data_IF_561975625774
#
_entry.id   IF_561975625774
#
_cell.length_a   1.000
_cell.length_b   1.000
_cell.length_c   1.000
_cell.angle_alpha   90.00
_cell.angle_beta   90.00
_cell.angle_gamma   90.00
#
_symmetry.space_group_name_H-M   'P 1'
#
loop_
_entity.id
_entity.type
_entity.pdbx_description
1 polymer ?
#
# COMPACT_ATOMS: atom_id res chain seq x y z
N UNK A 1 -0.03 -3.94 14.05
CA UNK A 1 0.08 -2.99 12.74
C UNK A 1 -1.62 -2.40 13.57
N UNK A 2 -1.77 -0.98 13.18
CA UNK A 2 -2.96 -0.54 13.28
C UNK A 2 -4.03 -1.18 12.16
N UNK A 3 -5.47 -1.95 12.38
CA UNK A 3 -6.31 -2.07 11.33
C UNK A 3 -7.30 -1.24 11.35
N UNK A 4 -8.15 -1.07 12.38
CA UNK A 4 -8.80 0.11 12.22
C UNK A 4 -8.99 0.90 13.78
N UNK A 5 -9.87 2.06 13.48
CA UNK A 5 -10.28 2.68 14.98
C UNK A 5 -11.42 2.41 14.94
N UNK A 6 -12.24 2.07 16.67
CA UNK A 6 -13.52 2.22 17.22
C UNK A 6 -13.66 3.24 18.06
N UNK A 7 -15.07 3.42 18.53
CA UNK A 7 -15.59 3.98 19.67
C UNK A 7 -16.14 3.23 20.28
N UNK A 8 -15.69 3.43 22.03
CA UNK A 8 -17.23 2.81 22.82
C UNK A 8 -17.71 3.81 23.41
N UNK A 9 -18.78 4.11 23.30
CA UNK A 9 -19.79 5.20 23.64
C UNK A 9 -20.31 4.86 25.17
N UNK A 10 -20.59 5.65 26.05
CA UNK A 10 -20.86 5.37 27.21
C UNK A 10 -21.82 6.94 27.52
N UNK A 11 -22.95 7.09 28.54
CA UNK A 11 -23.76 8.02 29.13
C UNK A 11 -22.61 9.59 29.06
N UNK A 12 -22.53 9.83 28.62
CA UNK A 12 -21.70 11.38 29.05
C UNK A 12 -20.07 11.70 28.31
N UNK A 13 -19.55 10.34 27.69
CA UNK A 13 -18.24 10.09 27.17
C UNK A 13 -17.87 8.95 26.22
N UNK A 14 -16.89 9.22 24.86
CA UNK A 14 -17.01 8.33 24.20
C UNK A 14 -15.37 8.10 23.88
N UNK A 15 -15.22 6.93 24.23
CA UNK A 15 -13.65 6.72 23.98
C UNK A 15 -13.41 5.83 22.59
N UNK A 16 -12.21 6.24 22.18
CA UNK A 16 -11.90 6.15 20.44
C UNK A 16 -10.67 5.46 20.75
N UNK A 17 -10.64 4.07 20.34
CA UNK A 17 -9.67 3.26 20.46
C UNK A 17 -9.09 2.86 19.19
N UNK A 18 -7.75 2.25 19.04
CA UNK A 18 -7.25 1.55 17.97
C UNK A 18 -7.41 0.69 17.72
N UNK A 19 -7.72 -0.70 16.85
CA UNK A 19 -7.31 -2.16 17.05
C UNK A 19 -5.99 -2.61 16.15
N UNK A 20 -5.38 -2.79 17.01
CA UNK A 20 -3.69 -3.00 16.70
C UNK A 20 -4.22 -4.98 16.59
N UNK A 21 -3.72 -5.14 15.33
CA UNK A 21 -3.51 -6.90 14.83
C UNK A 21 -2.46 -7.40 15.44
N UNK A 22 -2.35 -8.72 16.18
CA UNK A 22 -1.46 -9.05 16.82
C UNK A 22 -2.13 -10.38 17.85
N UNK A 23 -1.29 -11.70 17.95
CA UNK A 23 -1.76 -13.00 19.03
C UNK A 23 -2.96 -12.87 19.64
N UNK A 24 -3.23 -11.27 20.39
CA UNK A 24 -4.35 -11.23 21.08
C UNK A 24 -4.54 -10.06 20.51
N UNK A 25 -5.35 -9.38 20.05
CA UNK A 25 -5.91 -8.18 19.35
C UNK A 25 -6.19 -7.22 20.70
N UNK A 26 -5.17 -6.37 20.13
CA UNK A 26 -5.33 -5.18 21.41
C UNK A 26 -5.94 -3.85 20.71
N UNK A 27 -6.39 -3.32 21.73
CA UNK A 27 -7.28 -2.20 22.34
C UNK A 27 -6.23 -1.38 22.85
N UNK A 28 -5.96 -0.08 21.65
CA UNK A 28 -5.11 1.25 22.27
C UNK A 28 -5.85 2.15 22.55
N UNK A 29 -6.26 3.07 23.50
CA UNK A 29 -7.22 3.89 23.74
C UNK A 29 -6.14 5.43 22.88
N UNK A 30 -6.74 5.72 22.16
CA UNK A 30 -6.27 7.14 21.34
C UNK A 30 -6.65 8.35 22.06
N UNK A 31 -8.39 8.48 21.90
CA UNK A 31 -8.43 9.64 22.52
C UNK A 31 -10.07 9.74 23.18
N UNK A 32 -10.82 10.61 23.91
CA UNK A 32 -11.69 10.56 24.58
C UNK A 32 -12.52 11.91 23.88
N UNK A 33 -14.04 11.98 23.95
CA UNK A 33 -14.81 13.11 23.36
C UNK A 33 -15.53 12.74 24.99
N UNK A 34 -16.05 14.14 25.26
CA UNK A 34 -17.14 14.82 26.79
C UNK A 34 -18.63 14.57 25.88
N UNK A 35 -19.45 14.77 26.93
CA UNK A 35 -20.46 14.67 27.01
C UNK A 35 -21.16 15.88 25.54
N UNK A 36 -20.62 17.04 25.60
CA UNK A 36 -20.70 17.73 24.42
C UNK A 36 -20.86 17.83 23.40
N UNK A 37 -19.77 16.75 22.98
CA UNK A 37 -18.81 16.32 21.82
C UNK A 37 -19.26 15.04 21.28
N UNK A 38 -20.62 14.29 21.82
CA UNK A 38 -20.86 12.98 21.53
C UNK A 38 -21.27 13.11 20.48
N UNK A 39 -21.67 13.57 19.67
CA UNK A 39 -22.50 13.96 17.85
C UNK A 39 -21.00 13.74 17.47
N UNK A 40 -19.71 13.91 17.31
CA UNK A 40 -18.59 13.88 16.35
C UNK A 40 -17.91 13.02 16.67
N UNK A 41 -18.35 11.68 17.50
CA UNK A 41 -17.50 10.28 17.42
C UNK A 41 -17.41 9.99 16.20
N UNK A 42 -18.39 8.99 15.80
CA UNK A 42 -18.88 9.00 14.40
C UNK A 42 -17.76 9.46 12.90
N UNK A 43 -18.28 10.54 12.97
CA UNK A 43 -17.21 11.44 12.48
C UNK A 43 -16.11 11.45 12.49
N UNK A 44 -15.58 11.47 13.55
CA UNK A 44 -14.36 11.39 14.12
C UNK A 44 -13.44 9.74 13.68
N UNK A 45 -14.28 9.06 14.05
CA UNK A 45 -13.55 7.20 13.61
C UNK A 45 -13.70 7.10 12.13
N UNK A 46 -14.69 7.76 11.65
CA UNK A 46 -14.84 7.35 10.36
C UNK A 46 -13.36 8.31 9.29
N UNK A 47 -13.58 9.77 9.83
CA UNK A 47 -12.65 10.34 9.25
C UNK A 47 -10.65 9.48 9.78
N UNK A 48 -10.53 9.36 10.76
CA UNK A 48 -9.68 8.22 11.31
C UNK A 48 -9.34 7.23 10.45
N UNK A 49 -10.47 6.06 10.36
CA UNK A 49 -10.07 4.87 9.41
C UNK A 49 -10.05 5.58 7.83
N UNK A 50 -10.29 6.23 7.25
CA UNK A 50 -10.48 7.11 6.09
C UNK A 50 -8.79 7.99 5.95
N UNK A 51 -8.22 7.84 6.61
CA UNK A 51 -6.68 8.58 7.16
C UNK A 51 -5.91 7.48 7.14
N UNK A 52 -6.25 6.36 7.84
CA UNK A 52 -5.71 5.04 7.95
C UNK A 52 -5.94 4.68 6.48
N UNK A 53 -7.08 3.94 5.45
CA UNK A 53 -6.79 3.75 4.17
C UNK A 53 -6.15 4.45 3.12
N UNK A 54 -6.45 6.11 3.11
CA UNK A 54 -6.30 6.77 1.76
C UNK A 54 -5.76 8.09 2.01
N UNK A 55 -4.76 7.98 3.58
CA UNK A 55 -4.18 9.11 3.92
C UNK A 55 -4.79 10.56 3.55
N UNK A 56 -6.08 10.32 3.18
CA UNK A 56 -7.00 11.62 3.24
C UNK A 56 -6.99 12.57 4.79
N UNK A 57 -5.61 13.61 4.53
CA UNK A 57 -5.32 14.63 5.06
C UNK A 57 -6.25 15.71 4.93
N UNK A 58 -6.71 15.81 3.89
CA UNK A 58 -7.80 17.11 4.04
C UNK A 58 -9.12 16.50 5.00
N UNK A 59 -9.60 15.61 4.73
CA UNK A 59 -10.94 14.92 4.81
C UNK A 59 -10.47 14.61 6.76
N UNK A 60 -9.42 14.36 6.61
CA UNK A 60 -9.06 14.44 8.19
C UNK A 60 -9.22 16.17 9.24
N UNK A 61 -8.39 16.95 8.29
CA UNK A 61 -7.88 18.02 8.75
C UNK A 61 -9.70 18.45 9.06
N UNK A 62 -10.48 18.47 8.35
CA UNK A 62 -11.94 19.41 8.78
C UNK A 62 -12.56 18.52 9.60
N UNK A 63 -12.60 17.26 10.07
CA UNK A 63 -12.89 16.93 11.59
C UNK A 63 -12.29 17.09 12.43
N UNK A 64 -10.93 17.39 12.15
CA UNK A 64 -10.09 17.56 13.19
C UNK A 64 -10.34 19.35 14.36
N UNK A 65 -10.39 19.71 13.24
CA UNK A 65 -11.10 21.16 13.49
C UNK A 65 -12.41 21.31 14.25
N UNK A 66 -13.59 20.65 14.21
CA UNK A 66 -14.41 20.67 14.91
C UNK A 66 -14.25 19.95 16.24
N UNK A 67 -13.58 19.48 16.25
CA UNK A 67 -13.60 18.22 17.29
C UNK A 67 -12.43 19.54 19.09
N UNK A 68 -12.75 18.92 20.00
CA UNK A 68 -12.16 19.63 20.83
C UNK A 68 -10.49 19.89 20.70
N UNK A 69 -9.76 21.03 21.19
CA UNK A 69 -8.67 21.00 21.09
C UNK A 69 -7.76 19.98 21.27
N UNK A 70 -8.11 19.55 23.12
CA UNK A 70 -7.53 18.34 23.56
C UNK A 70 -7.65 17.07 22.73
N UNK A 71 -8.78 16.77 21.95
CA UNK A 71 -9.08 15.57 21.08
C UNK A 71 -8.31 15.27 19.71
N UNK A 72 -8.22 16.93 19.02
CA UNK A 72 -7.05 16.92 18.05
C UNK A 72 -5.73 16.88 18.82
N UNK A 73 -5.14 17.38 19.49
CA UNK A 73 -3.76 16.89 19.93
C UNK A 73 -3.49 15.30 19.98
N UNK A 74 -4.74 14.55 20.76
CA UNK A 74 -4.76 13.55 21.17
C UNK A 74 -4.41 12.78 19.56
N UNK A 75 -5.57 12.46 18.70
CA UNK A 75 -5.39 12.04 17.55
C UNK A 75 -4.90 12.24 16.76
N UNK A 76 -3.65 13.48 16.51
CA UNK A 76 -2.14 14.01 15.76
C UNK A 76 -1.67 12.76 16.18
N UNK A 77 -0.84 13.29 17.43
CA UNK A 77 0.50 12.44 18.33
C UNK A 77 -0.20 10.92 18.05
N UNK A 78 -0.89 10.29 18.06
CA UNK A 78 -1.26 9.25 18.56
C UNK A 78 -1.10 8.81 16.52
N UNK A 79 -1.42 9.26 15.76
CA UNK A 79 -0.95 9.02 14.23
C UNK A 79 0.06 9.05 13.92
N UNK A 80 0.58 10.10 14.31
CA UNK A 80 2.67 10.56 14.15
C UNK A 80 3.12 9.44 14.92
N UNK A 81 3.14 8.91 15.81
CA UNK A 81 3.83 7.72 16.81
C UNK A 81 3.24 6.40 16.16
N UNK A 82 2.27 6.14 15.80
CA UNK A 82 1.97 4.55 15.63
C UNK A 82 1.34 4.19 14.28
N UNK A 83 1.09 5.34 13.28
CA UNK A 83 0.85 5.24 12.36
C UNK A 83 1.65 6.04 11.09
N UNK A 84 2.78 5.91 11.66
CA UNK A 84 3.80 6.14 10.53
C UNK A 84 3.54 5.71 9.19
N UNK A 85 3.58 6.92 8.30
CA UNK A 85 2.96 6.22 6.83
C UNK A 85 4.02 5.31 6.58
N UNK A 86 3.59 4.06 5.99
CA UNK A 86 3.89 2.97 5.38
C UNK A 86 3.05 2.43 3.86
N UNK A 87 3.86 2.82 2.94
CA UNK A 87 3.82 3.26 1.55
C UNK A 87 3.36 1.78 1.15
N UNK A 88 1.69 2.10 0.90
CA UNK A 88 1.20 0.97 0.84
C UNK A 88 0.57 -0.25 1.50
N UNK A 89 0.37 0.46 2.59
CA UNK A 89 0.04 -0.48 3.89
C UNK A 89 -1.42 -0.63 4.13
N UNK A 90 -2.48 0.07 3.17
CA UNK A 90 -3.76 0.25 3.96
C UNK A 90 -4.66 0.44 2.25
N UNK A 91 -5.55 0.33 2.07
CA UNK A 91 -6.80 0.65 1.18
C UNK A 91 -7.84 1.34 1.67
N UNK A 92 -9.35 1.31 1.06
CA UNK A 92 -10.40 2.11 1.63
C UNK A 92 -11.00 0.53 1.86
N UNK A 93 -10.65 -0.37 1.93
CA UNK A 93 -11.23 -1.67 2.89
C UNK A 93 -10.69 -2.17 3.67
N UNK A 94 -9.22 -0.99 4.47
CA UNK A 94 -8.68 -1.33 5.56
C UNK A 94 -7.18 -2.04 5.09
N UNK A 95 -6.40 -2.64 6.27
CA UNK A 95 -5.21 -2.66 5.63
C UNK A 95 -4.36 -3.77 4.38
N UNK A 96 -3.80 -3.68 4.06
CA UNK A 96 -2.98 -4.55 3.12
C UNK A 96 -2.59 -5.73 3.71
N UNK A 97 -2.77 -6.93 4.11
CA UNK A 97 -2.41 -8.43 3.99
C UNK A 97 -1.66 -9.16 2.93
N UNK A 98 -0.52 -9.81 3.52
CA UNK A 98 -0.01 -10.65 2.05
C UNK A 98 -0.54 -11.72 2.89
N UNK A 99 -1.59 -11.93 1.48
CA UNK A 99 -1.82 -12.91 1.26
C UNK A 99 -1.15 -14.66 0.08
N UNK A 100 0.42 -14.15 0.23
CA UNK A 100 1.13 -15.22 -0.22
C UNK A 100 2.49 -14.56 -0.18
N UNK A 101 2.65 -15.23 1.00
CA UNK A 101 4.31 -14.41 1.05
C UNK A 101 5.25 -14.63 0.39
N UNK A 102 5.22 -15.49 -0.75
CA UNK A 102 6.55 -15.21 -1.59
C UNK A 102 6.63 -16.55 -2.51
N UNK A 103 6.30 -16.62 -3.64
CA UNK A 103 6.79 -17.41 -4.64
C UNK A 103 7.58 -16.73 -5.88
N UNK A 104 8.62 -18.09 -6.17
CA UNK A 104 9.62 -17.70 -6.70
C UNK A 104 9.68 -18.03 -8.14
N UNK A 105 9.86 -17.58 -9.16
CA UNK A 105 10.25 -17.41 -10.64
C UNK A 105 11.57 -17.77 -11.12
N UNK A 106 12.23 -18.88 -11.76
CA UNK A 106 13.44 -18.67 -12.11
C UNK A 106 14.03 -17.76 -13.10
N UNK A 107 12.81 -17.45 -14.25
CA UNK A 107 12.65 -16.87 -15.41
C UNK A 107 11.65 -15.90 -15.50
N UNK A 108 11.73 -15.18 -16.40
CA UNK A 108 10.73 -14.20 -17.42
C UNK A 108 10.31 -15.13 -17.96
N UNK A 109 9.09 -15.90 -17.85
CA UNK A 109 8.40 -17.14 -18.55
C UNK A 109 6.66 -16.80 -19.23
N UNK A 110 6.47 -17.55 -19.44
CA UNK A 110 4.57 -17.34 -19.91
C UNK A 110 4.32 -17.89 -18.61
N UNK A 111 4.98 -18.60 -18.02
CA UNK A 111 4.01 -19.12 -16.34
C UNK A 111 4.08 -18.01 -15.30
N UNK A 112 5.11 -17.18 -15.51
CA UNK A 112 5.15 -15.80 -14.51
C UNK A 112 3.87 -14.93 -15.25
N UNK A 113 3.89 -14.37 -16.33
CA UNK A 113 3.51 -14.05 -16.85
C UNK A 113 1.78 -14.36 -16.50
N UNK A 114 1.37 -15.07 -16.87
CA UNK A 114 0.09 -15.61 -16.63
C UNK A 114 -0.40 -15.90 -15.37
N UNK A 115 0.87 -15.97 -14.71
CA UNK A 115 0.53 -15.68 -12.47
C UNK A 115 0.01 -14.56 -12.27
N UNK A 116 0.82 -13.50 -12.86
CA UNK A 116 0.87 -11.87 -13.15
C UNK A 116 -0.82 -11.94 -13.00
N UNK A 117 -0.72 -11.79 -14.47
CA UNK A 117 -2.18 -11.50 -15.11
C UNK A 117 -3.22 -12.38 -14.23
N UNK A 118 -3.52 -13.46 -13.84
CA UNK A 118 -3.81 -14.17 -12.89
C UNK A 118 -4.47 -13.41 -11.74
N UNK A 119 -3.43 -12.96 -10.87
CA UNK A 119 -3.27 -12.28 -9.90
C UNK A 119 -4.10 -10.73 -10.15
N UNK A 120 -3.63 -9.89 -10.92
CA UNK A 120 -4.48 -8.65 -11.60
C UNK A 120 -5.46 -9.16 -12.04
N UNK A 121 -6.29 -9.87 -12.50
CA UNK A 121 -7.58 -9.81 -12.96
C UNK A 121 -8.86 -10.34 -11.76
N UNK A 122 -8.22 -10.52 -10.85
CA UNK A 122 -8.96 -10.93 -9.75
C UNK A 122 -8.78 -9.83 -8.35
N UNK A 123 -7.62 -8.93 -9.19
CA UNK A 123 -8.22 -7.11 -8.00
C UNK A 123 -6.99 -8.02 -6.54
N UNK A 124 -5.72 -9.05 -6.74
CA UNK A 124 -4.66 -8.89 -6.10
C UNK A 124 -3.72 -7.73 -5.97
N UNK A 125 -3.15 -7.33 -5.33
CA UNK A 125 -1.46 -6.29 -5.17
C UNK A 125 -0.93 -7.01 -6.04
N UNK A 126 0.26 -6.17 -6.64
CA UNK A 126 1.43 -7.66 -6.52
C UNK A 126 2.41 -6.76 -6.20
N UNK A 127 3.30 -7.30 -5.51
CA UNK A 127 4.91 -6.87 -5.34
C UNK A 127 5.82 -7.79 -5.93
N UNK A 128 6.83 -7.35 -6.56
CA UNK A 128 7.68 -8.36 -7.05
C UNK A 128 8.86 -7.85 -7.52
N UNK A 129 10.28 -8.45 -7.24
CA UNK A 129 11.72 -8.46 -7.29
C UNK A 129 11.84 -9.25 -7.70
N UNK A 130 13.00 -8.44 -8.26
CA UNK A 130 14.69 -9.39 -8.80
C UNK A 130 15.40 -10.01 -7.70
N UNK A 131 16.09 -11.01 -7.37
CA UNK A 131 16.96 -11.31 -6.26
C UNK A 131 17.79 -12.36 -6.65
N UNK A 132 19.57 -12.28 -6.43
CA UNK A 132 20.40 -12.87 -6.56
C UNK A 132 20.68 -14.28 -5.82
N UNK A 133 20.33 -15.79 -6.14
CA UNK A 133 20.16 -16.69 -5.91
C UNK A 133 22.04 -16.98 -5.39
N UNK A 134 21.71 -17.92 -4.65
CA UNK A 134 23.71 -17.83 -3.83
C UNK A 134 24.52 -18.76 -5.54
N UNK A 135 24.03 -19.16 -6.28
CA UNK A 135 24.63 -20.02 -7.49
C UNK A 135 24.45 -19.01 -8.04
N UNK A 136 24.23 -17.11 -8.19
CA UNK A 136 24.47 -16.64 -8.82
C UNK A 136 23.48 -16.30 -10.10
N UNK A 137 22.15 -17.33 -9.97
CA UNK A 137 21.63 -17.22 -10.67
C UNK A 137 20.42 -15.33 -10.23
N UNK A 138 19.89 -15.48 -10.88
CA UNK A 138 18.62 -14.18 -10.69
C UNK A 138 17.32 -14.87 -10.89
N UNK A 139 16.58 -14.75 -9.28
CA UNK A 139 15.23 -15.47 -9.41
C UNK A 139 14.47 -13.87 -9.30
N UNK A 140 12.95 -14.19 -9.37
CA UNK A 140 12.17 -13.61 -8.91
C UNK A 140 11.05 -13.83 -8.20
N UNK A 141 10.76 -13.23 -7.22
CA UNK A 141 10.47 -12.90 -6.25
C UNK A 141 9.30 -12.25 -5.94
N UNK A 142 7.61 -13.09 -6.17
CA UNK A 142 6.49 -12.24 -6.12
C UNK A 142 5.98 -12.75 -4.99
N UNK A 143 4.87 -11.62 -4.16
CA UNK A 143 4.55 -11.52 -3.13
C UNK A 143 3.00 -11.15 -3.89
N UNK A 144 1.86 -11.69 -3.23
CA UNK A 144 0.64 -11.31 -3.29
C UNK A 144 -0.59 -10.77 -2.25
N UNK A 145 -0.34 -9.45 -2.02
CA UNK A 145 -1.36 -8.40 -1.26
C UNK A 145 -3.01 -8.85 -1.34
N UNK A 146 -3.81 -8.81 -0.74
CA UNK A 146 -5.35 -8.85 -0.50
C UNK A 146 -5.84 -7.99 -1.42
N UNK A 147 -5.75 -6.87 -1.32
CA UNK A 147 -6.00 -5.76 -2.08
C UNK A 147 -4.96 -5.06 -3.10
N UNK A 148 -5.29 -4.04 -3.70
CA UNK A 148 -4.77 -3.22 -4.68
C UNK A 148 -4.31 -1.73 -3.83
N UNK A 149 -3.45 -1.10 -3.33
CA UNK A 149 -2.88 0.27 -2.75
C UNK A 149 -3.54 1.35 -3.68
N UNK A 150 -4.84 2.09 -3.34
CA UNK A 150 -5.35 2.95 -3.62
C UNK A 150 -4.27 4.13 -3.76
N UNK A 151 -3.55 5.03 -4.97
CA UNK A 151 -2.74 6.26 -5.28
C UNK A 151 -3.50 7.11 -5.62
N UNK A 152 -3.68 8.75 -5.34
CA UNK A 152 -4.55 9.57 -6.02
C UNK A 152 -3.19 9.98 -7.19
N UNK A 153 -4.34 9.91 -8.17
CA UNK A 153 -3.29 10.77 -9.33
C UNK A 153 -2.67 12.04 -9.64
N UNK A 154 -2.46 12.04 -8.79
CA UNK A 154 -1.55 13.87 -8.25
C UNK A 154 -0.41 13.03 -7.73
N UNK A 155 -0.40 12.10 -7.22
CA UNK A 155 0.87 12.01 -6.09
C UNK A 155 1.91 10.60 -6.82
N UNK A 156 2.72 10.32 -6.22
CA UNK A 156 3.57 9.39 -7.10
C UNK A 156 3.49 8.17 -6.58
N UNK A 157 3.30 7.81 -8.16
CA UNK A 157 2.16 6.13 -8.30
C UNK A 157 3.05 4.85 -7.02
N UNK A 158 3.85 5.13 -6.37
CA UNK A 158 4.41 4.16 -5.39
C UNK A 158 3.72 3.70 -4.25
N UNK A 159 3.57 2.15 -4.55
CA UNK A 159 3.02 1.25 -3.04
C UNK A 159 3.65 0.53 -2.25
N UNK A 160 5.42 0.69 -2.95
CA UNK A 160 6.55 0.57 -2.43
C UNK A 160 7.43 1.19 -1.68
N UNK A 161 7.93 1.31 -0.55
CA UNK A 161 8.72 1.89 0.37
C UNK A 161 9.95 2.16 -0.56
N UNK A 162 10.34 2.81 -1.53
CA UNK A 162 12.06 3.14 -1.69
C UNK A 162 12.82 2.53 -0.86
N UNK A 163 14.06 1.62 -1.41
CA UNK A 163 15.22 0.95 -0.24
C UNK A 163 15.65 2.09 -0.42
N UNK A 164 16.09 2.35 1.43
CA UNK A 164 17.44 3.60 1.84
C UNK A 164 18.43 3.47 1.17
N UNK A 165 19.39 2.20 0.62
CA UNK A 165 20.86 2.64 -0.30
C UNK A 165 20.67 2.25 -1.86
N UNK A 166 19.64 2.32 -1.81
CA UNK A 166 19.93 2.33 -3.48
C UNK A 166 19.01 3.61 -4.03
N UNK A 167 19.31 3.98 -5.17
CA UNK A 167 18.65 5.67 -5.77
C UNK A 167 17.82 4.87 -6.90
N UNK A 168 16.38 5.53 -7.15
CA UNK A 168 15.87 5.02 -8.50
C UNK A 168 16.35 5.85 -9.39
N UNK A 169 16.65 4.79 -10.65
CA UNK A 169 17.10 5.68 -12.24
C UNK A 169 15.88 6.14 -13.17
N UNK A 170 14.55 4.71 -13.03
CA UNK A 170 13.64 5.17 -13.60
C UNK A 170 12.45 4.57 -12.80
N UNK A 171 11.25 5.16 -12.73
CA UNK A 171 10.22 4.24 -12.80
C UNK A 171 9.26 4.43 -14.06
N UNK A 172 8.85 3.44 -14.21
CA UNK A 172 7.81 2.76 -16.06
C UNK A 172 6.57 2.81 -14.95
N UNK A 173 5.26 3.33 -15.86
CA UNK A 173 4.17 2.39 -16.06
C UNK A 173 3.43 2.14 -17.05
N UNK A 174 2.22 1.72 -16.68
CA UNK A 174 1.41 0.24 -17.64
C UNK A 174 0.91 1.85 -18.71
N UNK A 175 0.30 3.05 -17.85
CA UNK A 175 -0.18 4.23 -18.74
C UNK A 175 0.78 4.24 -20.04
N UNK A 176 2.02 3.81 -20.27
CA UNK A 176 2.70 4.49 -20.90
C UNK A 176 2.75 3.51 -22.19
N UNK A 177 2.04 3.78 -23.37
CA UNK A 177 1.38 3.41 -24.69
C UNK A 177 3.01 2.05 -25.33
N UNK A 178 2.71 0.70 -24.64
CA UNK A 178 3.83 -0.29 -25.42
C UNK A 178 3.23 -1.00 -26.67
N UNK A 179 2.66 -0.37 -27.79
CA UNK A 179 3.03 -0.64 -29.13
C UNK A 179 1.44 -1.62 -29.29
N UNK A 180 0.59 -1.97 -28.19
CA UNK A 180 -0.25 -3.08 -28.26
C UNK A 180 0.08 -4.36 -27.48
N UNK A 181 1.53 -4.15 -27.21
CA UNK A 181 1.61 -5.40 -25.67
C UNK A 181 0.62 -5.16 -24.63
N UNK A 182 0.40 -6.17 -24.34
CA UNK A 182 -0.95 -5.80 -22.74
C UNK A 182 0.29 -5.37 -21.46
N UNK A 183 -0.34 -4.97 -20.16
CA UNK A 183 0.41 -4.03 -19.44
C UNK A 183 1.28 -5.36 -18.54
N UNK A 184 1.34 -6.44 -18.26
CA UNK A 184 1.97 -7.11 -18.00
C UNK A 184 2.99 -7.17 -18.45
N UNK A 185 3.17 -8.16 -20.05
CA UNK A 185 4.02 -8.26 -21.08
C UNK A 185 5.28 -7.23 -20.43
N UNK A 186 4.17 -5.93 -20.56
CA UNK A 186 4.99 -4.14 -20.81
C UNK A 186 6.31 -4.46 -19.43
N UNK A 187 5.64 -4.68 -18.55
CA UNK A 187 6.23 -4.77 -17.10
C UNK A 187 7.09 -5.73 -16.96
N UNK A 188 6.79 -7.23 -17.27
CA UNK A 188 8.23 -8.31 -17.53
C UNK A 188 9.03 -7.75 -18.43
N UNK A 189 9.10 -7.11 -19.78
CA UNK A 189 9.74 -6.67 -20.66
C UNK A 189 11.29 -5.64 -19.89
N UNK A 190 10.59 -4.72 -19.26
CA UNK A 190 11.32 -3.54 -18.64
C UNK A 190 11.47 -3.54 -17.19
N UNK A 191 11.31 -5.11 -17.01
CA UNK A 191 12.29 -5.36 -16.13
C UNK A 191 13.29 -6.35 -16.17
N UNK A 192 12.94 -7.54 -17.45
CA UNK A 192 14.11 -8.02 -17.86
C UNK A 192 15.46 -7.24 -18.22
N UNK A 193 14.93 -6.18 -19.06
CA UNK A 193 15.74 -5.23 -20.18
C UNK A 193 17.05 -4.54 -18.65
N UNK A 194 16.51 -4.34 -17.68
CA UNK A 194 17.02 -3.83 -16.86
C UNK A 194 17.79 -4.95 -15.74
N UNK A 195 16.94 -5.74 -15.33
CA UNK A 195 17.69 -7.21 -14.97
C UNK A 195 19.15 -7.81 -15.99
N UNK A 196 18.93 -7.74 -17.13
CA UNK A 196 20.35 -7.75 -17.82
C UNK A 196 21.50 -7.19 -17.72
N UNK A 197 20.61 -6.25 -17.21
CA UNK A 197 22.12 -5.08 -16.92
C UNK A 197 22.46 -4.88 -15.43
N UNK A 198 21.84 -6.01 -14.92
CA UNK A 198 22.65 -6.40 -13.28
C UNK A 198 21.67 -5.67 -12.15
N UNK A 199 21.25 -4.90 -12.73
CA UNK A 199 19.80 -3.70 -12.04
C UNK A 199 18.89 -3.88 -11.34
N UNK A 200 18.66 -3.72 -9.90
CA UNK A 200 17.85 -3.98 -9.07
C UNK A 200 16.62 -3.62 -9.35
N UNK A 201 15.43 -4.79 -9.52
CA UNK A 201 13.91 -4.13 -9.91
C UNK A 201 13.03 -4.51 -9.50
N UNK A 202 11.94 -3.57 -9.17
CA UNK A 202 10.72 -3.60 -8.34
C UNK A 202 9.78 -3.96 -9.40
N UNK A 203 8.35 -4.33 -9.44
CA UNK A 203 7.20 -4.52 -10.26
C UNK A 203 6.50 -4.49 -8.76
N UNK A 204 5.41 -3.63 -9.01
CA UNK A 204 4.31 -3.50 -8.08
C UNK A 204 2.97 -2.88 -8.77
N UNK A 205 2.17 -2.79 -8.00
CA UNK A 205 0.27 -2.73 -8.57
C UNK A 205 0.09 -1.33 -7.61
N UNK A 206 -1.05 -0.85 -8.33
CA UNK A 206 -1.42 0.61 -7.65
C UNK A 206 -3.11 0.64 -8.37
N UNK A 207 -3.91 1.39 -7.71
CA UNK A 207 -5.10 1.62 -8.23
C UNK A 207 -4.96 3.22 -8.38
N UNK A 208 -5.92 3.75 -9.41
CA UNK A 208 -6.14 5.19 -9.06
C UNK A 208 -7.13 5.33 -8.13
N UNK A 209 -7.50 5.93 -7.26
CA UNK A 209 -8.44 6.32 -7.18
C UNK A 209 -9.93 5.83 -7.36
N UNK A 210 -10.61 5.49 -6.88
CA UNK A 210 -12.35 5.24 -6.77
C UNK A 210 -13.07 6.71 -6.98
N UNK A 211 -11.78 7.94 -7.03
CA UNK A 211 -12.65 9.52 -6.94
C UNK A 211 -12.21 9.90 -8.41
N UNK A 212 -11.17 8.89 -9.10
CA UNK A 212 -10.68 9.30 -10.98
C UNK A 212 -11.14 7.86 -11.20
N UNK A 213 -12.22 7.51 -11.36
CA UNK A 213 -13.36 6.84 -11.87
C UNK A 213 -13.49 7.70 -13.07
N UNK A 214 -13.26 7.00 -14.25
CA UNK A 214 -14.08 7.78 -15.79
C UNK A 214 -15.82 7.51 -15.24
N UNK A 215 -16.41 8.18 -16.23
CA UNK A 215 -17.86 8.27 -15.91
C UNK A 215 -18.25 6.90 -16.11
N UNK A 216 -17.78 5.52 -16.92
CA UNK A 216 -18.11 4.43 -16.54
C UNK A 216 -17.65 3.54 -15.21
N UNK A 217 -17.14 4.21 -14.49
CA UNK A 217 -16.83 3.39 -12.89
C UNK A 217 -15.68 2.24 -13.41
N UNK A 218 -14.80 2.74 -14.27
CA UNK A 218 -13.67 1.59 -14.23
C UNK A 218 -12.32 2.29 -13.50
N UNK A 219 -12.15 2.24 -12.26
CA UNK A 219 -10.91 1.93 -11.92
C UNK A 219 -9.99 0.77 -12.57
N UNK A 220 -8.82 1.69 -12.97
CA UNK A 220 -7.68 0.76 -13.86
C UNK A 220 -6.93 0.74 -12.95
N UNK A 221 -5.90 -0.47 -12.58
CA UNK A 221 -5.23 -0.38 -12.11
C UNK A 221 -3.73 -0.61 -12.97
N UNK A 222 -2.67 0.07 -12.16
CA UNK A 222 -1.30 0.06 -12.66
C UNK A 222 -0.26 -1.04 -12.56
N UNK A 223 0.65 -0.87 -13.45
CA UNK A 223 1.90 -1.94 -13.34
C UNK A 223 2.92 -0.96 -12.90
N UNK A 224 3.75 -0.82 -12.07
CA UNK A 224 4.85 0.54 -11.71
C UNK A 224 6.10 -0.51 -11.93
N UNK A 225 7.24 -0.25 -12.48
CA UNK A 225 8.44 -0.60 -12.65
C UNK A 225 9.14 0.28 -12.25
N UNK A 226 9.92 0.24 -10.88
CA UNK A 226 11.18 1.13 -10.22
C UNK A 226 12.36 0.14 -10.60
N UNK A 227 13.48 0.62 -11.20
CA UNK A 227 14.81 0.43 -11.63
C UNK A 227 15.89 1.35 -10.69
N UNK A 228 16.62 0.79 -10.16
CA UNK A 228 17.33 1.24 -9.34
C UNK A 228 18.86 0.78 -9.97
N UNK A 229 19.88 2.27 -9.00
CA UNK A 229 21.34 2.23 -10.02
C UNK A 229 21.99 1.87 -8.86
N UNK A 230 21.60 0.62 -8.02
CA UNK A 230 22.38 -0.75 -7.27
C UNK A 230 21.94 -2.47 -7.59
N UNK A 231 23.15 -2.97 -7.26
CA UNK A 231 23.14 -4.06 -7.83
C UNK A 231 21.93 -4.63 -7.80
N UNK A 232 21.46 -6.19 -8.03
CA UNK A 232 20.43 -7.31 -7.38
C UNK A 232 21.03 -7.62 -6.11
N UNK A 233 20.26 -7.47 -5.22
CA UNK A 233 20.54 -7.83 -3.87
C UNK A 233 20.33 -9.31 -3.87
N UNK A 234 21.36 -9.75 -2.68
CA UNK A 234 21.21 -11.17 -2.46
C UNK A 234 19.94 -11.85 -1.76
N UNK A 235 19.71 -12.93 -2.48
CA UNK A 235 18.16 -13.26 -1.42
C UNK A 235 18.79 -13.52 -0.18
N UNK A 236 17.51 -13.41 0.65
CA UNK A 236 18.01 -12.66 1.71
C UNK A 236 17.40 -14.49 2.32
N UNK A 237 18.54 -15.26 2.82
CA UNK A 237 17.73 -16.69 3.36
C UNK A 237 17.10 -16.17 4.93
N UNK A 238 15.83 -16.01 5.04
CA UNK A 238 15.28 -15.95 6.35
C UNK A 238 15.37 -17.20 6.93
N UNK A 239 16.51 -17.28 8.02
CA UNK A 239 16.76 -18.01 8.97
C UNK A 239 15.03 -18.05 9.92
#
# INVERSE_FOLDING_TARGET
MIHSFIAHTSPGRSRVFALAKGPRDELEAVTTLGAGDLHLTGELVDALNCFLADRDEASLGVVLDRVPKPVRMAAQQYLKNKCAPMLGAFTGFGPIDVVRPAVYFSDIDDELEEYLEGAYMIGLGIRMSNERGSDGDVDWVVQLLSDEVSVPASAEPRTWALPVEAKLLQTWTSKRLTGGIGPVRSALNVAEDASAEGRWVRIHTLLHSDRDVDFEGNGSSEFVVDVFDASIPLQHLDE
#
